data_IF_288684929518
#
_entry.id   IF_288684929518
#
_cell.length_a   1.000
_cell.length_b   1.000
_cell.length_c   1.000
_cell.angle_alpha   90.00
_cell.angle_beta   90.00
_cell.angle_gamma   90.00
#
_symmetry.space_group_name_H-M   'P 1'
#
loop_
_entity.id
_entity.type
_entity.pdbx_description
1 polymer ?
#
# COMPACT_ATOMS: atom_id res chain seq x y z
N UNK A 1 -18.57 -4.22 17.24
CA UNK A 1 -16.94 -4.49 17.64
C UNK A 1 -16.02 -4.04 17.23
N UNK A 2 -15.50 -3.47 18.39
CA UNK A 2 -14.57 -2.79 18.26
C UNK A 2 -13.24 -3.77 17.31
N UNK A 3 -12.29 -3.01 16.65
CA UNK A 3 -11.50 -3.84 15.98
C UNK A 3 -10.46 -4.20 16.90
N UNK A 4 -10.28 -4.97 17.35
CA UNK A 4 -9.50 -6.07 18.53
C UNK A 4 -8.14 -4.84 18.45
N UNK A 5 -7.30 -4.92 19.52
CA UNK A 5 -6.41 -4.42 19.51
C UNK A 5 -5.49 -5.37 18.65
N UNK A 6 -5.32 -6.83 18.93
CA UNK A 6 -5.15 -7.90 17.55
C UNK A 6 -5.00 -7.37 16.19
N UNK A 7 -6.01 -7.10 15.95
CA UNK A 7 -6.57 -6.95 14.67
C UNK A 7 -5.87 -5.61 13.64
N UNK A 8 -5.47 -4.50 14.70
CA UNK A 8 -4.56 -3.47 14.22
C UNK A 8 -3.54 -3.77 14.24
N UNK A 9 -3.02 -4.25 15.09
CA UNK A 9 -1.63 -5.13 15.07
C UNK A 9 -1.02 -5.91 14.34
N UNK A 10 -1.91 -6.49 13.58
CA UNK A 10 -1.96 -7.37 12.58
C UNK A 10 -1.92 -6.63 11.20
N UNK A 11 -2.94 -5.63 10.90
CA UNK A 11 -2.67 -5.16 9.72
C UNK A 11 -1.82 -3.82 9.64
N UNK A 12 -1.01 -3.41 10.99
CA UNK A 12 0.35 -2.72 10.96
C UNK A 12 1.35 -3.17 10.28
N UNK A 13 1.08 -4.39 10.74
CA UNK A 13 2.48 -5.47 10.94
C UNK A 13 2.82 -5.76 8.93
N UNK A 14 1.12 -5.82 8.58
CA UNK A 14 1.06 -6.17 7.01
C UNK A 14 1.42 -5.00 6.49
N UNK A 15 1.39 -4.05 6.72
CA UNK A 15 1.80 -2.51 6.42
C UNK A 15 3.47 -2.74 6.22
N UNK A 16 4.00 -3.17 7.31
CA UNK A 16 5.04 -2.75 7.54
C UNK A 16 6.02 -4.11 6.51
N UNK A 17 5.75 -5.30 6.35
CA UNK A 17 5.90 -6.47 5.73
C UNK A 17 5.84 -6.25 4.22
N UNK A 18 4.80 -5.06 3.87
CA UNK A 18 4.45 -4.29 2.19
C UNK A 18 5.94 -3.59 1.82
N UNK A 19 5.97 -2.83 3.36
CA UNK A 19 6.94 -1.38 3.01
C UNK A 19 8.63 -2.27 2.52
N UNK A 20 8.41 -3.21 3.26
CA UNK A 20 10.00 -3.88 3.39
C UNK A 20 10.46 -4.78 2.32
N UNK A 21 8.90 -5.37 1.78
CA UNK A 21 9.10 -6.19 0.69
C UNK A 21 9.54 -5.04 -0.63
N UNK A 22 8.44 -4.23 -0.70
CA UNK A 22 8.60 -3.04 -2.33
C UNK A 22 9.91 -2.47 -1.64
N UNK A 23 10.72 -2.53 -0.64
CA UNK A 23 11.86 -1.56 -1.02
C UNK A 23 13.08 -2.34 -1.50
N UNK A 24 12.94 -3.76 -1.36
CA UNK A 24 13.59 -4.96 -1.34
C UNK A 24 13.32 -5.30 -2.64
N UNK A 25 12.24 -5.03 -3.96
CA UNK A 25 12.25 -4.98 -5.06
C UNK A 25 13.23 -3.58 -5.81
N UNK A 26 12.49 -2.36 -4.85
CA UNK A 26 13.38 -1.42 -5.53
C UNK A 26 14.63 -1.25 -5.78
N UNK A 27 15.34 -1.67 -4.04
CA UNK A 27 16.85 -1.71 -4.71
C UNK A 27 17.81 -2.86 -5.35
N UNK A 28 17.11 -4.05 -5.91
CA UNK A 28 17.26 -5.03 -6.46
C UNK A 28 16.98 -4.53 -8.25
N UNK A 29 16.02 -4.20 -8.46
CA UNK A 29 15.85 -3.06 -9.63
C UNK A 29 17.38 -2.13 -9.65
N UNK A 30 17.25 -1.04 -8.94
CA UNK A 30 18.73 -0.06 -9.22
C UNK A 30 20.12 -1.01 -9.15
N UNK A 31 20.34 -2.14 -8.05
CA UNK A 31 21.60 -2.67 -8.07
C UNK A 31 21.52 -3.82 -9.81
N UNK A 32 20.46 -4.36 -10.53
CA UNK A 32 20.59 -5.24 -11.35
C UNK A 32 20.60 -3.75 -12.89
N UNK A 33 19.61 -2.18 -12.75
CA UNK A 33 19.72 -1.79 -13.91
C UNK A 33 20.18 -1.84 -15.16
N UNK A 34 21.93 -1.87 -14.70
CA UNK A 34 22.90 -1.93 -15.49
C UNK A 34 22.94 -3.28 -16.62
N UNK A 35 22.73 -4.27 -15.83
CA UNK A 35 22.48 -5.73 -16.18
C UNK A 35 20.80 -5.75 -17.17
N UNK A 36 20.10 -5.05 -16.92
CA UNK A 36 18.93 -4.94 -17.93
C UNK A 36 18.99 -4.42 -18.86
N UNK A 37 19.34 -3.24 -18.84
CA UNK A 37 20.18 -2.09 -19.89
C UNK A 37 20.84 -3.20 -20.90
N UNK A 38 22.38 -3.94 -20.65
CA UNK A 38 22.36 -4.38 -21.42
C UNK A 38 21.99 -5.93 -22.37
N UNK A 39 21.59 -6.79 -21.19
CA UNK A 39 21.00 -7.80 -21.20
C UNK A 39 19.52 -8.09 -22.25
N UNK A 40 18.84 -7.36 -21.18
CA UNK A 40 17.36 -6.76 -21.84
C UNK A 40 16.93 -5.86 -22.01
N UNK A 41 17.66 -5.33 -23.14
CA UNK A 41 17.26 -3.23 -23.76
C UNK A 41 16.04 -3.64 -23.70
N UNK A 42 15.25 -4.76 -24.58
CA UNK A 42 13.71 -4.57 -25.04
C UNK A 42 12.84 -4.75 -24.05
N UNK A 43 13.39 -5.36 -22.68
CA UNK A 43 12.45 -5.34 -21.31
C UNK A 43 12.18 -4.38 -20.80
N UNK A 44 12.56 -3.08 -20.94
CA UNK A 44 12.34 -2.13 -20.25
C UNK A 44 11.24 -1.65 -19.97
N UNK A 45 10.10 -1.52 -20.82
CA UNK A 45 8.98 -0.73 -21.06
C UNK A 45 8.33 -1.42 -19.66
N UNK A 46 8.50 -2.77 -19.89
CA UNK A 46 8.04 -4.14 -18.96
C UNK A 46 8.11 -3.74 -17.53
N UNK A 47 9.44 -3.58 -17.34
CA UNK A 47 9.82 -2.81 -15.90
C UNK A 47 9.28 -1.98 -15.39
N UNK A 48 9.33 -0.98 -16.54
CA UNK A 48 8.49 0.39 -16.07
C UNK A 48 6.76 -0.01 -15.56
N UNK A 49 6.50 -0.65 -16.34
CA UNK A 49 5.25 -0.59 -16.51
C UNK A 49 4.67 -1.77 -14.83
N UNK A 50 5.44 -2.11 -14.70
CA UNK A 50 5.39 -3.25 -13.37
C UNK A 50 5.71 -2.01 -12.42
N UNK A 51 6.88 -1.39 -12.21
CA UNK A 51 6.43 -0.48 -10.95
C UNK A 51 5.84 0.66 -10.96
N UNK A 52 5.01 0.98 -12.59
CA UNK A 52 3.75 1.56 -12.41
C UNK A 52 2.41 0.90 -11.58
N UNK A 53 2.76 -0.19 -11.84
CA UNK A 53 1.27 -1.04 -11.33
C UNK A 53 1.89 -1.09 -9.30
N UNK A 54 3.02 -1.05 -9.04
CA UNK A 54 3.38 -1.57 -7.86
C UNK A 54 3.06 -0.19 -6.82
N UNK A 55 3.42 1.33 -7.74
CA UNK A 55 3.33 2.46 -7.10
C UNK A 55 1.74 2.71 -6.85
N UNK A 56 0.84 1.65 -7.94
CA UNK A 56 -0.28 2.59 -8.04
C UNK A 56 -1.15 1.54 -7.35
N UNK A 57 -0.92 0.69 -6.50
CA UNK A 57 -0.97 -0.43 -5.50
C UNK A 57 -0.63 0.18 -4.55
N UNK A 58 0.70 1.16 -3.76
CA UNK A 58 0.78 1.33 -2.74
C UNK A 58 0.38 2.83 -2.57
N UNK A 59 0.03 3.46 -3.30
CA UNK A 59 -0.58 4.66 -3.93
C UNK A 59 -2.16 4.46 -2.87
N UNK A 60 -2.92 3.35 -3.44
CA UNK A 60 -3.78 3.01 -2.96
C UNK A 60 -3.94 2.49 -0.91
N UNK A 61 -3.17 1.31 -1.34
CA UNK A 61 -3.10 1.50 0.33
C UNK A 61 -2.73 3.04 1.68
N UNK A 62 -1.78 3.84 0.87
CA UNK A 62 -1.28 4.95 1.64
C UNK A 62 -2.57 5.72 1.48
N UNK A 63 -3.70 6.18 0.57
CA UNK A 63 -4.92 6.53 1.00
C UNK A 63 -5.40 6.09 1.66
N UNK A 64 -6.05 4.89 1.81
CA UNK A 64 -6.77 4.00 2.76
C UNK A 64 -6.34 4.06 4.55
N UNK A 65 -4.22 4.17 4.21
CA UNK A 65 -3.97 4.62 5.52
C UNK A 65 -4.50 5.56 6.14
N UNK A 66 -4.52 6.85 4.64
CA UNK A 66 -4.84 8.16 5.24
C UNK A 66 -5.88 8.52 6.30
N UNK A 67 -7.17 7.79 5.35
CA UNK A 67 -8.54 7.80 5.96
C UNK A 67 -7.96 7.46 7.28
N UNK A 68 -7.46 6.74 8.02
CA UNK A 68 -7.49 6.30 9.41
C UNK A 68 -6.38 7.25 10.10
N UNK A 69 -5.35 7.78 9.57
CA UNK A 69 -4.59 8.30 9.98
C UNK A 69 -4.61 9.97 10.34
N UNK A 70 -5.70 10.55 9.12
CA UNK A 70 -5.49 11.78 9.38
C UNK A 70 -7.41 11.36 9.88
N UNK A 71 -8.09 10.71 10.54
CA UNK A 71 -8.90 10.92 12.25
C UNK A 71 -8.57 11.72 12.80
N UNK A 72 -8.33 12.57 12.96
CA UNK A 72 -8.18 13.93 13.61
C UNK A 72 -9.01 14.56 13.82
N UNK A 73 -9.74 15.30 14.68
CA UNK A 73 -10.33 16.07 15.02
C UNK A 73 -9.89 17.24 15.77
N UNK A 74 -9.62 18.04 14.81
CA UNK A 74 -8.53 19.26 15.20
C UNK A 74 -9.68 20.37 15.42
N UNK A 75 -9.29 20.32 17.12
CA UNK A 75 -10.18 21.46 18.04
C UNK A 75 -9.93 21.40 18.97
N UNK A 76 -10.03 22.61 19.82
CA UNK A 76 -9.94 22.74 21.30
C UNK A 76 -11.28 22.22 21.51
N UNK A 77 -11.17 22.20 23.70
CA UNK A 77 -12.40 21.99 24.18
C UNK A 77 -13.96 22.73 23.34
N UNK A 78 -14.25 23.62 22.75
CA UNK A 78 -15.11 24.10 22.06
C UNK A 78 -15.53 23.22 20.98
N UNK A 79 -14.65 22.89 20.15
CA UNK A 79 -14.89 22.23 19.07
C UNK A 79 -15.26 20.97 19.19
N UNK A 80 -14.90 20.42 20.19
CA UNK A 80 -14.97 18.75 20.86
C UNK A 80 -16.57 18.28 21.34
N UNK A 81 -17.77 19.68 21.09
CA UNK A 81 -18.50 19.93 21.75
C UNK A 81 -19.70 19.83 20.02
N UNK A 82 -19.04 20.16 19.31
CA UNK A 82 -19.65 20.57 18.16
C UNK A 82 -20.68 19.53 17.04
N UNK A 83 -21.93 18.88 17.61
CA UNK A 83 -21.90 17.99 17.02
C UNK A 83 -21.92 17.99 15.37
N UNK A 84 -22.73 19.19 14.63
CA UNK A 84 -22.85 19.25 13.25
C UNK A 84 -21.63 19.16 12.45
N UNK A 85 -20.69 19.77 13.21
CA UNK A 85 -19.10 19.80 12.56
C UNK A 85 -18.86 17.83 12.59
N UNK A 86 -18.68 17.90 14.16
CA UNK A 86 -18.08 16.43 13.85
C UNK A 86 -18.93 15.46 12.93
N UNK A 87 -20.25 15.03 12.78
CA UNK A 87 -21.11 14.48 12.35
C UNK A 87 -20.71 14.94 10.77
N UNK A 88 -20.57 15.71 9.87
CA UNK A 88 -20.39 16.22 8.45
C UNK A 88 -18.92 15.63 8.35
N UNK A 89 -18.14 15.55 9.67
CA UNK A 89 -16.93 14.96 9.13
C UNK A 89 -16.58 13.64 9.26
N UNK A 90 -17.58 12.61 10.15
CA UNK A 90 -17.76 11.40 9.87
C UNK A 90 -18.59 10.86 8.41
N UNK A 91 -19.26 11.78 8.30
CA UNK A 91 -19.89 11.19 6.90
C UNK A 91 -19.02 11.78 5.61
N UNK A 92 -18.05 12.67 5.42
CA UNK A 92 -17.08 12.85 5.04
C UNK A 92 -15.93 11.57 4.64
N UNK A 93 -15.98 10.90 5.53
CA UNK A 93 -14.61 10.13 6.01
C UNK A 93 -15.65 8.67 5.54
N UNK A 94 -17.02 8.47 5.87
CA UNK A 94 -17.59 7.30 5.16
C UNK A 94 -17.56 7.82 3.25
N UNK A 95 -17.95 8.59 3.27
CA UNK A 95 -18.03 8.60 1.59
C UNK A 95 -16.52 8.61 0.88
N UNK A 96 -15.37 8.76 1.19
CA UNK A 96 -13.95 8.32 1.09
C UNK A 96 -13.79 6.91 0.93
N UNK A 97 -14.37 5.91 2.12
CA UNK A 97 -14.24 4.48 2.17
C UNK A 97 -15.03 4.32 1.10
N UNK A 98 -16.64 4.57 0.48
CA UNK A 98 -16.85 4.14 -0.72
C UNK A 98 -16.08 4.63 -1.70
N UNK A 99 -15.50 5.69 -2.18
CA UNK A 99 -14.80 6.03 -3.43
C UNK A 99 -13.54 4.99 -3.52
N UNK A 100 -12.94 4.69 -2.20
CA UNK A 100 -11.63 4.00 -2.16
C UNK A 100 -11.87 2.40 -2.38
N UNK A 101 -12.91 1.86 -2.22
CA UNK A 101 -13.71 0.57 -2.39
C UNK A 101 -14.00 0.33 -3.61
N UNK A 102 -14.49 1.38 -4.19
CA UNK A 102 -14.56 2.04 -5.84
C UNK A 102 -13.45 0.94 -6.55
N UNK A 103 -12.14 2.04 -6.41
CA UNK A 103 -11.04 2.20 -6.90
C UNK A 103 -10.16 0.42 -6.52
N UNK A 104 -10.18 0.05 -5.23
CA UNK A 104 -9.49 -1.15 -5.01
C UNK A 104 -10.43 -2.30 -6.10
N UNK A 105 -11.25 -2.85 -6.67
CA UNK A 105 -11.09 -3.08 -7.64
C UNK A 105 -10.74 -3.28 -8.93
N UNK A 106 -10.12 -1.52 -9.24
CA UNK A 106 -9.66 -1.13 -10.37
C UNK A 106 -8.17 -1.98 -9.74
N UNK A 107 -7.62 -1.66 -8.49
CA UNK A 107 -6.53 -2.67 -8.16
C UNK A 107 -6.48 -4.00 -8.58
N UNK A 108 -7.41 -4.53 -7.92
CA UNK A 108 -7.42 -5.95 -8.29
C UNK A 108 -7.51 -6.43 -10.00
N UNK A 109 -7.92 -5.42 -10.73
CA UNK A 109 -7.66 -5.94 -12.16
C UNK A 109 -6.08 -5.42 -12.38
N UNK A 110 -5.41 -4.75 -11.78
CA UNK A 110 -3.97 -4.60 -12.57
C UNK A 110 -3.56 -5.94 -12.02
N UNK A 111 -3.30 -6.76 -11.13
CA UNK A 111 -2.64 -7.63 -10.75
C UNK A 111 -2.70 -9.10 -11.50
N UNK A 112 -3.84 -8.55 -12.51
CA UNK A 112 -3.80 -9.55 -13.86
C UNK A 112 -2.76 -9.24 -15.12
N UNK A 113 -2.62 -7.70 -14.86
CA UNK A 113 -1.31 -7.09 -15.56
C UNK A 113 -0.24 -7.57 -15.52
N UNK A 114 0.20 -7.66 -13.68
CA UNK A 114 1.37 -7.80 -13.26
C UNK A 114 1.50 -9.16 -14.09
N UNK A 115 0.61 -10.58 -13.83
CA UNK A 115 1.07 -11.43 -13.88
C UNK A 115 1.37 -11.32 -15.50
N UNK A 116 0.29 -10.78 -15.94
CA UNK A 116 0.88 -10.90 -17.80
C UNK A 116 2.24 -10.33 -18.37
N UNK A 117 2.62 -9.39 -17.54
CA UNK A 117 3.92 -8.68 -17.84
C UNK A 117 4.91 -9.44 -17.32
N UNK A 118 4.77 -10.12 -15.75
CA UNK A 118 5.55 -11.07 -15.04
C UNK A 118 5.94 -12.37 -16.62
N UNK A 119 4.87 -13.07 -17.18
CA UNK A 119 4.94 -13.58 -17.72
C UNK A 119 4.81 -13.47 -19.49
N UNK A 120 5.19 -12.07 -19.84
CA UNK A 120 6.09 -11.53 -21.09
C UNK A 120 7.53 -11.56 -20.61
N UNK A 121 8.04 -11.18 -19.38
CA UNK A 121 9.43 -10.77 -18.86
C UNK A 121 10.15 -12.59 -18.98
N UNK A 122 9.00 -13.44 -18.30
CA UNK A 122 9.51 -14.70 -18.71
C UNK A 122 9.70 -15.55 -19.96
N UNK A 123 9.04 -14.75 -20.85
CA UNK A 123 8.64 -15.25 -22.07
C UNK A 123 10.19 -15.14 -22.39
N UNK A 124 11.08 -13.80 -22.33
CA UNK A 124 12.52 -13.33 -22.86
C UNK A 124 13.63 -14.37 -22.49
N UNK A 125 13.14 -15.36 -21.23
CA UNK A 125 14.14 -16.15 -21.12
C UNK A 125 13.77 -17.54 -21.64
N UNK A 126 14.96 -17.51 -22.58
CA UNK A 126 15.01 -18.60 -23.36
C UNK A 126 15.31 -19.86 -23.12
N UNK A 127 14.75 -21.23 -22.39
CA UNK A 127 14.47 -22.08 -22.21
C UNK A 127 15.28 -22.84 -21.07
N UNK A 128 15.88 -22.24 -20.13
CA UNK A 128 16.11 -22.61 -18.56
C UNK A 128 15.36 -21.82 -17.00
N UNK A 129 14.36 -21.21 -17.90
CA UNK A 129 14.12 -20.39 -16.42
C UNK A 129 14.81 -19.34 -15.96
N UNK A 130 14.31 -18.17 -15.12
CA UNK A 130 14.98 -17.05 -14.83
C UNK A 130 16.91 -17.21 -14.21
N UNK A 131 16.98 -18.07 -13.09
CA UNK A 131 18.05 -18.48 -12.81
C UNK A 131 19.48 -18.95 -14.29
N UNK A 132 18.51 -19.73 -15.23
CA UNK A 132 19.31 -19.50 -16.30
C UNK A 132 19.88 -18.08 -17.55
N UNK A 133 19.06 -17.17 -17.34
CA UNK A 133 19.23 -15.88 -17.64
C UNK A 133 20.67 -15.29 -17.35
N UNK A 134 21.07 -15.85 -16.38
CA UNK A 134 22.74 -14.74 -15.46
C UNK A 134 23.77 -16.31 -15.58
N UNK A 135 23.96 -17.12 -16.27
CA UNK A 135 24.50 -18.12 -15.79
C UNK A 135 25.81 -17.52 -16.48
N UNK A 136 26.05 -16.47 -17.53
CA UNK A 136 26.96 -16.24 -17.73
C UNK A 136 27.65 -15.42 -17.07
N UNK A 137 27.38 -14.64 -16.00
CA UNK A 137 28.03 -13.65 -14.99
C UNK A 137 28.92 -14.26 -13.84
N UNK A 138 29.97 -14.93 -14.51
CA UNK A 138 30.90 -15.48 -12.86
C UNK A 138 29.95 -15.28 -12.15
N UNK A 139 30.38 -15.57 -10.64
CA UNK A 139 29.60 -15.79 -8.98
C UNK A 139 29.24 -14.37 -8.51
N UNK A 140 29.78 -13.20 -9.46
CA UNK A 140 29.15 -12.22 -8.16
C UNK A 140 27.62 -11.50 -9.51
N UNK A 141 27.98 -11.89 -10.36
CA UNK A 141 26.67 -11.65 -11.16
C UNK A 141 25.35 -12.82 -10.87
N UNK A 142 25.79 -14.06 -10.87
CA UNK A 142 25.30 -15.38 -10.23
C UNK A 142 24.32 -14.63 -9.90
N UNK A 143 24.64 -14.18 -8.44
CA UNK A 143 24.16 -13.95 -7.04
C UNK A 143 22.98 -12.51 -6.90
N UNK A 144 23.92 -12.18 -8.07
CA UNK A 144 23.07 -10.67 -8.10
C UNK A 144 21.72 -10.78 -9.35
N UNK A 145 21.92 -11.77 -10.04
CA UNK A 145 20.52 -12.43 -10.75
C UNK A 145 19.62 -13.26 -10.04
N UNK A 146 20.27 -14.41 -9.05
CA UNK A 146 19.68 -15.01 -8.01
C UNK A 146 18.73 -14.29 -7.19
N UNK A 147 19.28 -12.99 -6.55
CA UNK A 147 18.48 -12.31 -5.88
C UNK A 147 17.25 -11.29 -6.58
N UNK A 148 17.69 -11.35 -7.76
CA UNK A 148 16.57 -10.37 -8.87
C UNK A 148 15.64 -11.43 -8.96
N UNK A 149 16.00 -12.32 -9.26
CA UNK A 149 14.77 -13.48 -9.84
C UNK A 149 14.19 -13.98 -8.51
N UNK A 150 14.80 -14.07 -7.33
CA UNK A 150 13.78 -14.50 -6.07
C UNK A 150 13.32 -13.24 -5.93
N UNK A 151 13.40 -12.08 -5.51
CA UNK A 151 12.69 -10.83 -5.52
C UNK A 151 11.38 -10.79 -6.22
N UNK A 152 11.78 -11.13 -7.55
CA UNK A 152 10.78 -10.97 -8.62
C UNK A 152 9.81 -12.41 -8.95
N UNK A 153 9.77 -13.47 -8.33
CA UNK A 153 9.54 -14.59 -7.94
C UNK A 153 8.34 -14.41 -7.29
N UNK A 154 8.67 -13.22 -5.90
CA UNK A 154 7.80 -12.88 -4.89
C UNK A 154 6.66 -12.12 -5.31
N UNK A 155 7.05 -11.51 -5.97
CA UNK A 155 6.22 -9.83 -6.82
C UNK A 155 5.00 -10.42 -6.56
N UNK A 156 4.28 -11.52 -7.52
CA UNK A 156 3.43 -11.92 -7.62
C UNK A 156 2.62 -11.95 -6.44
N UNK A 157 3.27 -13.01 -5.34
CA UNK A 157 2.84 -13.00 -4.00
C UNK A 157 2.49 -11.76 -3.37
N UNK A 158 3.14 -10.80 -3.74
CA UNK A 158 3.31 -9.62 -3.02
C UNK A 158 2.71 -8.59 -3.08
N UNK A 159 2.10 -8.70 -4.63
CA UNK A 159 0.99 -8.13 -5.34
C UNK A 159 0.04 -8.46 -4.25
N UNK A 160 -0.47 -9.49 -4.69
CA UNK A 160 -1.41 -10.27 -4.07
C UNK A 160 -1.61 -9.83 -2.90
N UNK A 161 -0.61 -10.35 -1.86
CA UNK A 161 -0.94 -9.85 0.03
C UNK A 161 -1.15 -8.57 -0.27
N UNK A 162 -0.65 -7.21 -1.37
CA UNK A 162 -0.56 -5.88 -1.03
C UNK A 162 -2.17 -5.27 -1.43
N UNK A 163 -2.89 -6.21 -2.43
CA UNK A 163 -4.37 -5.82 -2.50
C UNK A 163 -5.06 -6.41 -1.48
N UNK A 164 -4.81 -7.49 -0.58
CA UNK A 164 -5.24 -8.52 0.84
C UNK A 164 -4.95 -7.48 1.79
N UNK A 165 -3.61 -7.23 1.97
CA UNK A 165 -3.58 -5.95 2.77
C UNK A 165 -4.30 -4.28 2.83
N UNK A 166 -4.76 -4.14 1.95
CA UNK A 166 -5.57 -2.64 1.47
C UNK A 166 -6.98 -3.35 1.84
N UNK A 167 -7.55 -4.50 1.40
CA UNK A 167 -8.67 -4.77 2.07
C UNK A 167 -9.21 -4.96 3.48
N UNK A 168 -8.14 -5.76 4.39
CA UNK A 168 -7.90 -5.76 5.24
C UNK A 168 -7.80 -4.19 6.41
N UNK A 169 -7.22 -3.16 5.69
CA UNK A 169 -6.67 -1.72 6.27
C UNK A 169 -8.38 -0.93 6.13
N UNK A 170 -8.83 -1.20 4.78
CA UNK A 170 -10.16 -0.90 4.49
C UNK A 170 -11.13 -1.28 5.47
N UNK A 171 -11.38 -2.84 6.19
CA UNK A 171 -12.03 -3.27 6.78
C UNK A 171 -11.58 -2.55 8.05
N UNK A 172 -10.66 -2.46 8.35
CA UNK A 172 -10.23 -1.84 9.82
C UNK A 172 -11.06 -0.68 9.58
N UNK A 173 -10.37 0.26 8.69
CA UNK A 173 -10.95 1.71 8.84
C UNK A 173 -12.53 1.71 8.93
N UNK A 174 -13.26 0.92 7.93
CA UNK A 174 -14.69 0.82 8.16
C UNK A 174 -15.20 0.46 9.65
N UNK A 175 -14.59 -0.46 10.74
CA UNK A 175 -14.64 -0.63 11.73
C UNK A 175 -14.50 0.55 12.49
N UNK A 176 -13.34 1.16 12.16
CA UNK A 176 -12.65 2.65 13.28
C UNK A 176 -14.37 3.20 12.89
N UNK A 177 -14.69 4.02 11.80
CA UNK A 177 -15.85 4.90 11.87
C UNK A 177 -17.17 4.01 12.26
N UNK A 178 -16.75 2.88 12.30
CA UNK A 178 -18.10 2.10 13.06
C UNK A 178 -17.89 2.62 14.87
N UNK A 179 -16.99 2.03 15.06
CA UNK A 179 -16.41 2.27 16.69
C UNK A 179 -16.30 4.20 17.08
N UNK A 180 -16.60 4.78 16.15
CA UNK A 180 -16.88 6.34 16.35
C UNK A 180 -18.21 6.65 15.99
N UNK A 181 -18.81 5.73 15.47
CA UNK A 181 -20.34 6.31 15.55
C UNK A 181 -21.00 5.68 16.51
N UNK A 182 -20.82 4.21 17.49
CA UNK A 182 -21.07 3.80 18.45
C UNK A 182 -20.34 4.55 19.44
N UNK A 183 -19.49 5.04 19.21
CA UNK A 183 -19.18 6.30 20.56
C UNK A 183 -20.37 7.42 20.94
N UNK A 184 -20.79 8.09 19.55
CA UNK A 184 -21.80 8.93 19.37
C UNK A 184 -22.92 9.03 20.11
N UNK A 185 -23.52 8.11 20.67
CA UNK A 185 -24.70 7.24 21.32
C UNK A 185 -25.75 6.67 20.60
N UNK A 186 -26.72 6.10 21.01
CA UNK A 186 -27.51 5.34 20.14
C UNK A 186 -28.12 6.03 19.49
N UNK A 187 -28.26 4.89 18.23
CA UNK A 187 -28.50 5.24 16.63
C UNK A 187 -29.35 6.42 16.46
N UNK A 188 -28.55 7.13 15.98
CA UNK A 188 -29.58 8.31 15.37
C UNK A 188 -29.18 10.01 15.45
N UNK A 189 -28.45 10.04 16.67
CA UNK A 189 -28.51 11.05 18.03
C UNK A 189 -27.19 11.15 18.22
N UNK A 190 -26.22 12.02 17.50
CA UNK A 190 -25.37 12.51 17.98
C UNK A 190 -25.02 13.51 18.88
N UNK A 191 -24.62 13.43 19.96
CA UNK A 191 -25.12 14.03 21.23
C UNK A 191 -23.50 14.99 21.79
N UNK A 192 -23.64 16.43 21.83
CA UNK A 192 -22.60 17.09 22.43
C UNK A 192 -21.45 16.25 23.40
N UNK A 193 -22.26 15.82 24.14
CA UNK A 193 -21.52 15.00 25.89
C UNK A 193 -20.94 13.28 25.36
N UNK A 194 -20.93 13.38 24.06
CA UNK A 194 -20.00 11.87 23.97
C UNK A 194 -19.02 12.29 22.45
N UNK A 195 -19.53 12.85 22.15
CA UNK A 195 -18.40 13.82 20.88
C UNK A 195 -16.80 13.42 21.60
N UNK A 196 -16.40 14.14 23.09
CA UNK A 196 -15.29 13.75 23.49
C UNK A 196 -14.37 12.41 23.64
N UNK A 197 -15.31 11.30 23.63
CA UNK A 197 -15.36 10.06 23.52
C UNK A 197 -14.99 9.54 22.19
N UNK A 198 -15.56 9.73 21.38
CA UNK A 198 -15.84 9.60 20.13
C UNK A 198 -13.65 10.23 19.56
N UNK A 199 -13.95 11.64 19.71
CA UNK A 199 -12.73 12.17 19.42
C UNK A 199 -11.53 11.19 20.08
N UNK A 200 -11.06 10.86 21.28
CA UNK A 200 -10.37 10.42 21.97
C UNK A 200 -10.23 8.76 21.53
N UNK A 201 -11.23 8.07 20.87
CA UNK A 201 -10.93 6.93 19.60
C UNK A 201 -10.24 6.73 18.39
N UNK A 202 -10.47 8.27 17.97
CA UNK A 202 -10.12 9.04 16.98
C UNK A 202 -8.54 9.09 16.83
N UNK A 203 -8.56 9.33 18.16
CA UNK A 203 -7.02 9.99 18.05
C UNK A 203 -6.37 8.50 18.51
N UNK A 204 -6.50 7.70 18.56
CA UNK A 204 -5.97 6.29 19.08
C UNK A 204 -5.11 6.01 17.64
N UNK A 205 -6.58 5.83 16.63
CA UNK A 205 -6.09 5.39 15.19
C UNK A 205 -5.10 6.07 14.70
N UNK A 206 -5.18 7.43 14.71
CA UNK A 206 -4.67 8.66 14.16
C UNK A 206 -3.37 8.86 15.09
N UNK A 207 -2.72 8.11 15.93
CA UNK A 207 -1.28 7.45 16.23
C UNK A 207 -0.70 6.58 16.21
N UNK A 208 -1.60 5.59 15.70
CA UNK A 208 -0.74 4.23 15.51
C UNK A 208 -0.75 4.64 13.93
N UNK A 209 -1.53 4.68 13.13
CA UNK A 209 -1.15 4.98 11.84
C UNK A 209 -0.69 5.74 10.97
N UNK A 210 0.44 6.90 11.77
CA UNK A 210 0.63 8.09 11.38
C UNK A 210 2.47 7.33 10.86
N UNK A 211 2.47 6.70 11.61
CA UNK A 211 3.79 5.94 10.92
C UNK A 211 3.85 5.45 9.92
N UNK A 212 2.99 4.45 9.66
CA UNK A 212 2.91 3.54 8.67
C UNK A 212 2.17 4.57 6.92
N UNK A 213 1.90 5.22 7.57
CA UNK A 213 1.43 6.58 6.11
C UNK A 213 2.33 7.06 5.45
N UNK A 214 3.04 7.52 6.60
CA UNK A 214 4.80 8.19 6.26
C UNK A 214 5.57 7.27 5.30
N UNK A 215 5.45 5.95 5.82
CA UNK A 215 6.60 5.24 5.43
C UNK A 215 5.51 4.88 3.41
N UNK A 216 4.80 4.56 3.34
CA UNK A 216 4.02 4.22 2.62
C UNK A 216 4.01 5.48 1.16
N UNK A 217 3.80 6.95 1.74
CA UNK A 217 4.11 8.36 0.90
C UNK A 217 5.70 8.15 0.72
N UNK A 218 6.67 7.46 1.67
CA UNK A 218 8.04 7.66 1.04
C UNK A 218 8.57 6.53 0.16
N UNK A 219 7.67 5.12 0.05
CA UNK A 219 7.48 4.11 -1.21
C UNK A 219 7.59 4.47 -2.43
N UNK A 220 6.28 5.58 -2.10
CA UNK A 220 5.47 5.75 -3.69
C UNK A 220 6.77 6.79 -3.92
N UNK A 221 7.16 7.63 -3.54
CA UNK A 221 7.97 8.65 -4.20
C UNK A 221 9.45 7.60 -4.40
N UNK A 222 9.89 6.84 -4.13
CA UNK A 222 10.87 5.72 -4.35
C UNK A 222 10.44 5.05 -5.37
N UNK A 223 9.55 4.90 -5.89
CA UNK A 223 9.12 3.95 -6.55
C UNK A 223 8.89 4.87 -8.33
N UNK A 224 8.66 6.00 -8.24
CA UNK A 224 8.50 7.07 -8.92
C UNK A 224 9.88 7.28 -9.32
N UNK A 225 10.56 7.50 -8.34
CA UNK A 225 12.32 7.81 -9.18
C UNK A 225 12.87 6.80 -9.46
N UNK A 226 12.40 5.45 -9.16
CA UNK A 226 13.18 4.24 -9.64
C UNK A 226 12.93 3.91 -11.44
N UNK A 227 11.44 4.33 -11.64
CA UNK A 227 11.20 3.77 -12.83
C UNK A 227 11.27 5.49 -13.52
N UNK A 228 11.69 6.42 -13.06
CA UNK A 228 12.30 7.58 -14.17
C UNK A 228 13.57 7.42 -14.34
N UNK A 229 14.58 6.68 -13.20
CA UNK A 229 15.74 6.48 -13.68
C UNK A 229 15.93 5.21 -14.52
N UNK A 230 14.88 4.24 -14.34
CA UNK A 230 14.95 3.17 -15.42
C UNK A 230 14.30 3.57 -16.77
N UNK A 231 13.99 4.38 -17.00
CA UNK A 231 13.55 4.96 -18.14
C UNK A 231 14.36 5.97 -18.92
N UNK A 232 15.23 6.42 -18.14
CA UNK A 232 16.20 8.06 -18.27
C UNK A 232 16.75 7.21 -19.25
N UNK A 233 17.33 7.70 -20.07
CA UNK A 233 18.08 7.60 -21.36
C UNK A 233 19.86 8.12 -21.23
#
# INVERSE_FOLDING_TARGET
MVAGVSDIAEVVKMVADVVRNTRDIIQAVNDGRKYLELNYPDSRDEWADLLDQMQRTVEGLAEVTKVVSAFRFSGGPAADYETVRFNNYVIEQKAKLVELNGRLRDLKGSSGKVRDLRDALNAHSTDRGWDSMFGLLGEKGRRDAAELASVWSNFYADDEKLADTIRRMMELAEAAVKDVDAALAPAGMAHPIYIPDAAAVLGVYATIFAEPQRELNTLVQSLEETRTVLTSR
#
